data_IF_424273693905
#
_entry.id   IF_424273693905
#
_cell.length_a   1.000
_cell.length_b   1.000
_cell.length_c   1.000
_cell.angle_alpha   90.00
_cell.angle_beta   90.00
_cell.angle_gamma   90.00
#
_symmetry.space_group_name_H-M   'P 1'
#
loop_
_entity.id
_entity.type
_entity.pdbx_description
1 polymer ?
#
# COMPACT_ATOMS: atom_id res chain seq x y z
N UNK A 1 17.61 -27.76 32.68
CA UNK A 1 16.29 -27.53 32.13
C UNK A 1 14.89 -27.73 33.52
N UNK A 2 14.31 -26.36 33.10
CA UNK A 2 12.77 -26.10 34.30
C UNK A 2 12.08 -27.22 34.36
N UNK A 3 12.11 -26.95 36.36
CA UNK A 3 11.14 -28.42 36.82
C UNK A 3 9.65 -27.90 36.45
N UNK A 4 8.66 -29.35 36.11
CA UNK A 4 7.17 -29.06 36.01
C UNK A 4 6.74 -27.82 37.06
N UNK A 5 7.17 -28.50 38.96
CA UNK A 5 6.65 -27.62 39.59
C UNK A 5 6.84 -26.25 39.50
N UNK A 6 7.96 -25.72 39.00
CA UNK A 6 8.48 -24.13 38.44
C UNK A 6 7.81 -23.28 37.52
N UNK A 7 7.09 -24.33 36.23
CA UNK A 7 6.66 -23.35 35.02
C UNK A 7 5.19 -22.73 35.53
N UNK A 8 5.18 -21.69 34.75
CA UNK A 8 4.20 -21.11 35.57
C UNK A 8 2.82 -21.47 35.52
N UNK A 9 2.87 -22.49 34.37
CA UNK A 9 1.43 -23.08 33.81
C UNK A 9 0.83 -24.03 35.25
N UNK A 10 1.78 -24.52 36.35
CA UNK A 10 1.25 -25.18 36.99
C UNK A 10 1.27 -24.38 37.92
N UNK A 11 2.02 -23.70 38.54
CA UNK A 11 2.16 -22.94 40.05
C UNK A 11 1.66 -21.36 39.74
N UNK A 12 0.93 -20.57 38.45
CA UNK A 12 0.75 -19.87 38.35
C UNK A 12 1.32 -18.43 39.09
N UNK A 13 2.94 -18.74 39.11
CA UNK A 13 3.84 -17.75 39.68
C UNK A 13 4.83 -17.12 38.98
N UNK A 14 4.61 -15.84 38.17
CA UNK A 14 5.57 -15.41 38.03
C UNK A 14 6.76 -15.77 37.61
N UNK A 15 7.52 -15.11 38.98
CA UNK A 15 8.65 -14.95 39.72
C UNK A 15 9.50 -16.07 40.06
N UNK A 16 8.42 -17.26 39.98
CA UNK A 16 9.14 -19.01 40.03
C UNK A 16 9.61 -19.04 38.98
N UNK A 17 8.72 -18.85 37.98
CA UNK A 17 9.05 -19.47 37.00
C UNK A 17 9.62 -18.53 35.71
N UNK A 18 9.64 -17.33 35.61
CA UNK A 18 11.36 -16.67 35.55
C UNK A 18 12.21 -16.65 36.08
N UNK A 19 12.14 -16.79 37.51
CA UNK A 19 13.89 -17.28 38.31
C UNK A 19 14.27 -18.61 37.67
N UNK A 20 13.48 -19.75 37.45
CA UNK A 20 14.17 -21.07 36.83
C UNK A 20 14.25 -20.75 34.94
N UNK A 21 13.46 -19.94 34.86
CA UNK A 21 13.76 -19.84 33.05
C UNK A 21 15.11 -19.30 32.88
N UNK A 22 15.57 -18.27 33.70
CA UNK A 22 16.59 -17.56 33.40
C UNK A 22 17.72 -18.05 34.08
N UNK A 23 17.68 -19.15 35.19
CA UNK A 23 18.72 -20.04 35.74
C UNK A 23 19.23 -21.57 34.26
N UNK A 24 18.21 -21.90 34.18
CA UNK A 24 18.34 -22.68 32.77
C UNK A 24 18.76 -21.93 31.82
N UNK A 25 18.40 -20.63 31.34
CA UNK A 25 19.50 -19.90 30.53
C UNK A 25 20.73 -19.31 30.46
N UNK A 26 21.28 -19.06 31.98
CA UNK A 26 22.18 -19.01 32.40
C UNK A 26 22.50 -17.37 32.53
N UNK A 27 21.31 -16.62 32.62
CA UNK A 27 21.50 -15.34 33.41
C UNK A 27 20.45 -15.24 34.51
N UNK A 28 20.81 -13.92 34.99
CA UNK A 28 20.75 -13.47 36.72
C UNK A 28 19.20 -12.49 36.01
N UNK A 29 18.06 -13.45 37.18
CA UNK A 29 16.96 -12.57 37.38
C UNK A 29 17.06 -11.40 38.61
N UNK A 30 16.26 -10.57 39.03
CA UNK A 30 16.53 -9.02 39.40
C UNK A 30 15.55 -9.47 40.54
N UNK A 31 14.51 -10.35 40.53
CA UNK A 31 13.72 -10.52 41.22
C UNK A 31 12.22 -9.48 40.84
N UNK A 32 12.45 -8.48 40.21
CA UNK A 32 11.41 -7.72 39.57
C UNK A 32 10.73 -8.02 37.92
N UNK A 33 9.90 -8.21 37.71
CA UNK A 33 9.21 -8.31 36.65
C UNK A 33 7.66 -7.57 36.20
N UNK A 34 7.77 -6.61 34.81
CA UNK A 34 6.87 -6.37 34.57
C UNK A 34 6.39 -6.61 32.93
N UNK A 35 4.78 -5.96 32.55
CA UNK A 35 5.03 -6.27 31.02
C UNK A 35 4.93 -5.32 30.56
N UNK A 36 5.49 -4.99 29.15
CA UNK A 36 5.27 -4.46 28.34
C UNK A 36 5.07 -5.09 27.05
N UNK A 37 4.52 -4.28 26.42
CA UNK A 37 3.67 -4.01 24.70
C UNK A 37 4.61 -4.15 23.97
N UNK A 38 4.36 -5.70 22.98
CA UNK A 38 5.06 -6.09 22.06
C UNK A 38 4.57 -6.41 20.77
N UNK A 39 5.22 -5.98 19.36
CA UNK A 39 3.88 -6.10 18.22
C UNK A 39 5.11 -6.74 17.47
N UNK A 40 4.57 -8.29 16.60
CA UNK A 40 5.65 -9.16 16.08
C UNK A 40 4.75 -9.19 14.56
N UNK A 41 5.52 -8.81 14.17
CA UNK A 41 4.68 -8.84 12.36
C UNK A 41 5.67 -9.94 11.45
N UNK A 42 3.85 -10.74 10.88
CA UNK A 42 4.89 -12.31 10.30
C UNK A 42 4.26 -11.96 9.09
N UNK A 43 4.72 -11.98 7.69
CA UNK A 43 4.00 -12.28 6.64
C UNK A 43 3.33 -13.61 6.56
N UNK A 44 2.31 -13.85 6.15
CA UNK A 44 1.20 -14.49 5.75
C UNK A 44 1.29 -15.54 4.61
N UNK A 45 1.88 -16.86 4.55
CA UNK A 45 2.11 -17.20 3.05
C UNK A 45 1.40 -18.59 2.83
N UNK A 46 -0.13 -18.92 3.58
CA UNK A 46 -0.97 -19.81 3.54
C UNK A 46 -2.09 -19.44 3.47
N UNK A 47 -3.35 -19.55 3.02
CA UNK A 47 -4.51 -19.20 2.48
C UNK A 47 -4.65 -18.31 1.31
N UNK A 48 -3.83 -18.68 -0.24
CA UNK A 48 -3.31 -18.19 -1.30
C UNK A 48 -5.51 -18.39 -1.52
N UNK A 49 -5.86 -17.29 -2.21
CA UNK A 49 -7.17 -17.51 -2.79
C UNK A 49 -6.98 -18.21 -4.19
N UNK A 50 -7.87 -19.05 -4.74
CA UNK A 50 -8.05 -18.69 -6.19
C UNK A 50 -8.14 -17.70 -7.11
N UNK A 51 -7.52 -18.11 -8.60
CA UNK A 51 -7.42 -16.39 -9.04
C UNK A 51 -8.50 -15.70 -9.37
N UNK A 52 -9.48 -16.22 -9.17
CA UNK A 52 -11.34 -15.47 -9.69
C UNK A 52 -10.91 -14.39 -8.35
N UNK A 53 -10.44 -14.61 -7.14
CA UNK A 53 -10.29 -13.77 -6.01
C UNK A 53 -8.88 -13.09 -5.51
N UNK A 54 -8.36 -12.66 -6.68
CA UNK A 54 -7.17 -12.21 -6.45
C UNK A 54 -7.59 -10.80 -7.04
N UNK A 55 -6.99 -10.07 -6.15
CA UNK A 55 -7.38 -8.64 -6.06
C UNK A 55 -6.95 -7.52 -7.62
N UNK A 56 -8.38 -7.18 -7.94
CA UNK A 56 -8.04 -6.59 -9.17
C UNK A 56 -7.38 -5.29 -8.86
N UNK A 57 -7.37 -4.38 -9.79
CA UNK A 57 -5.93 -3.18 -10.07
C UNK A 57 -7.14 -1.69 -9.01
N UNK A 58 -8.54 -1.75 -8.92
CA UNK A 58 -9.53 -1.04 -8.56
C UNK A 58 -9.12 -1.53 -7.21
N UNK A 59 -9.16 -2.30 -6.29
CA UNK A 59 -9.34 -2.93 -5.13
C UNK A 59 -8.12 -1.98 -4.29
N UNK A 60 -7.64 -1.27 -5.04
CA UNK A 60 -5.87 -0.83 -4.39
C UNK A 60 -6.26 1.00 -5.06
N UNK A 61 -6.05 0.64 -6.80
CA UNK A 61 -5.97 2.05 -7.25
C UNK A 61 -7.68 2.59 -7.19
N UNK A 62 -7.99 3.12 -6.16
CA UNK A 62 -9.45 3.55 -6.49
C UNK A 62 -9.04 4.48 -5.06
N UNK A 63 -10.42 5.71 -4.69
CA UNK A 63 -10.33 6.53 -3.81
C UNK A 63 -10.90 6.03 -2.69
N UNK A 64 -11.79 4.87 -2.76
CA UNK A 64 -12.07 3.80 -1.43
C UNK A 64 -11.79 2.32 -1.33
N UNK A 65 -10.39 2.26 -2.63
CA UNK A 65 -9.46 1.17 -1.52
C UNK A 65 -8.95 0.77 -0.92
N UNK A 66 -8.32 -0.30 -0.74
CA UNK A 66 -7.61 -0.35 0.39
C UNK A 66 -6.73 0.44 0.92
N UNK A 67 -6.08 1.11 -0.05
CA UNK A 67 -4.87 2.32 -0.14
C UNK A 67 -5.19 3.62 0.40
N UNK A 68 -6.75 3.29 0.43
CA UNK A 68 -6.83 5.00 0.65
C UNK A 68 -6.28 6.02 1.95
N UNK A 69 -5.91 5.13 3.12
CA UNK A 69 -5.42 5.90 4.25
C UNK A 69 -4.01 6.19 3.97
N UNK A 70 -3.48 5.72 3.09
CA UNK A 70 -2.05 5.98 2.96
C UNK A 70 -1.34 7.27 1.90
N UNK A 71 -1.46 8.34 2.49
CA UNK A 71 -1.57 9.64 2.01
C UNK A 71 0.30 10.13 1.45
N UNK A 72 1.55 9.41 1.64
CA UNK A 72 2.68 9.65 1.98
C UNK A 72 3.06 9.35 0.10
N UNK A 73 2.08 9.21 -0.59
CA UNK A 73 2.94 9.53 -1.99
C UNK A 73 1.77 9.57 -3.11
N UNK A 74 2.16 9.62 -4.00
CA UNK A 74 0.62 9.90 -5.14
C UNK A 74 0.76 8.70 -5.91
N UNK A 75 -0.68 8.14 -5.89
CA UNK A 75 -0.80 7.15 -6.76
C UNK A 75 -1.89 7.23 -7.66
N UNK A 76 -2.05 6.51 -9.08
CA UNK A 76 -2.81 6.88 -9.92
C UNK A 76 -4.00 6.16 -9.96
N UNK A 77 -4.89 6.54 -9.75
CA UNK A 77 -6.60 5.95 -10.23
C UNK A 77 -6.96 6.55 -8.44
N UNK A 78 -6.34 6.92 -7.37
CA UNK A 78 -6.54 6.69 -6.01
C UNK A 78 -6.45 8.50 -6.17
N UNK A 79 -5.29 8.89 -6.12
CA UNK A 79 -4.93 10.53 -6.45
C UNK A 79 -5.59 11.25 -7.89
N UNK A 80 -6.23 12.75 -7.38
CA UNK A 80 -6.03 13.45 -9.07
C UNK A 80 -5.04 14.56 -8.54
N UNK A 81 -4.73 14.93 -9.80
CA UNK A 81 -3.55 15.95 -9.79
C UNK A 81 -4.72 17.96 -10.95
N UNK A 82 -4.82 18.16 -9.89
CA UNK A 82 -5.51 19.67 -10.88
C UNK A 82 -4.64 20.12 -11.63
N UNK A 83 -3.38 20.28 -11.51
CA UNK A 83 -2.01 20.83 -12.68
C UNK A 83 -1.73 19.69 -13.69
N UNK A 84 -2.10 18.33 -13.43
CA UNK A 84 -1.64 17.37 -14.63
C UNK A 84 -2.91 17.29 -15.37
N UNK A 85 -3.90 17.38 -14.99
CA UNK A 85 -6.09 17.68 -15.65
C UNK A 85 -5.96 18.58 -16.35
N UNK A 86 -5.15 19.50 -16.25
CA UNK A 86 -5.14 20.96 -16.45
C UNK A 86 -4.51 20.90 -17.98
N UNK A 87 -2.89 20.65 -17.82
CA UNK A 87 -2.28 20.15 -18.92
C UNK A 87 -2.94 19.14 -19.86
N UNK A 88 -3.15 17.86 -19.21
CA UNK A 88 -3.74 16.96 -20.11
C UNK A 88 -4.61 17.08 -21.12
N UNK A 89 -5.73 17.91 -20.95
CA UNK A 89 -7.09 18.78 -21.60
C UNK A 89 -6.56 19.92 -22.21
N UNK A 90 -5.54 20.63 -21.93
CA UNK A 90 -4.41 21.71 -22.88
C UNK A 90 -3.87 20.76 -24.16
N UNK A 91 -3.09 19.70 -23.59
CA UNK A 91 -2.58 19.32 -24.88
C UNK A 91 -3.63 18.60 -26.02
N UNK A 92 -4.79 17.77 -25.36
CA UNK A 92 -5.99 17.19 -26.40
C UNK A 92 -6.61 18.63 -26.92
N UNK A 93 -6.67 19.74 -26.38
CA UNK A 93 -7.52 20.79 -26.93
C UNK A 93 -6.58 21.40 -28.29
N UNK A 94 -5.38 21.34 -27.74
CA UNK A 94 -4.28 22.34 -28.64
C UNK A 94 -4.38 21.21 -29.91
N UNK A 95 -3.95 19.98 -29.56
CA UNK A 95 -3.70 19.05 -30.70
C UNK A 95 -5.25 19.05 -31.53
N UNK A 96 -6.49 18.69 -30.89
CA UNK A 96 -6.88 18.79 -31.77
C UNK A 96 -7.64 20.09 -33.04
N UNK A 97 -7.24 21.52 -31.77
CA UNK A 97 -6.99 22.51 -32.82
C UNK A 97 -6.34 22.52 -33.75
N UNK A 98 -4.79 22.15 -33.74
CA UNK A 98 -4.01 21.75 -34.43
C UNK A 98 -4.06 21.64 -36.17
N UNK A 99 -4.51 20.15 -36.03
CA UNK A 99 -4.65 19.32 -36.69
C UNK A 99 -5.93 19.92 -37.67
N UNK A 100 -7.00 20.39 -36.91
CA UNK A 100 -8.51 20.93 -37.57
C UNK A 100 -7.80 22.01 -38.10
N UNK A 101 -7.20 22.84 -37.51
CA UNK A 101 -7.05 24.05 -38.58
C UNK A 101 -6.08 23.34 -39.63
N UNK A 102 -4.87 22.73 -39.92
CA UNK A 102 -4.27 22.40 -40.97
C UNK A 102 -4.87 21.89 -42.03
N UNK A 103 -5.91 20.94 -41.51
CA UNK A 103 -6.74 20.25 -42.82
C UNK A 103 -7.47 21.73 -43.45
N UNK A 104 -8.36 22.77 -42.68
CA UNK A 104 -8.82 23.71 -43.06
C UNK A 104 -8.61 24.48 -43.94
N UNK A 105 -6.89 24.65 -43.83
CA UNK A 105 -5.79 25.61 -44.52
C UNK A 105 -5.73 25.03 -45.87
N UNK A 106 -5.33 23.97 -45.63
CA UNK A 106 -5.06 22.61 -46.96
C UNK A 106 -6.24 22.68 -48.03
N UNK A 107 -7.50 22.69 -47.38
CA UNK A 107 -8.88 22.07 -47.96
C UNK A 107 -9.10 23.80 -48.52
N UNK A 108 -8.80 24.88 -48.41
CA UNK A 108 -9.07 25.81 -48.78
C UNK A 108 -8.29 26.87 -49.83
N UNK A 109 -7.23 26.00 -49.32
CA UNK A 109 -5.79 26.73 -50.56
C UNK A 109 -5.87 25.86 -51.51
N UNK A 110 -6.03 24.99 -51.70
CA UNK A 110 -6.54 23.58 -52.63
C UNK A 110 -7.92 24.07 -53.19
N UNK A 111 -8.93 24.53 -53.06
CA UNK A 111 -10.01 24.93 -53.58
C UNK A 111 -9.69 26.38 -54.18
N UNK A 112 -9.00 27.36 -53.64
CA UNK A 112 -8.33 28.30 -53.55
C UNK A 112 -7.47 28.04 -55.40
N UNK A 113 -6.94 27.30 -55.10
CA UNK A 113 -5.63 26.58 -56.70
C UNK A 113 -6.58 26.17 -58.13
N UNK A 114 -7.80 25.61 -57.36
CA UNK A 114 -8.80 24.97 -58.60
C UNK A 114 -9.64 26.16 -59.57
N UNK A 115 -10.18 27.08 -58.51
CA UNK A 115 -11.06 28.24 -59.31
C UNK A 115 -10.07 29.42 -59.39
N UNK A 116 -8.79 29.27 -60.02
CA UNK A 116 -7.88 30.70 -60.39
C UNK A 116 -6.79 29.34 -61.44
#
# INVERSE_FOLDING_TARGET
>A
MVRNSEAYWKSFNWNRAIKAAMDAAGADYSGEYGFIETTMHWPLSHMVAPKEEALGCNECHSRNGRLSELTGFYMPGRDKSDLLDLIGWLAVLGTLGGVSLHGFVRVFFSRKRRNG
#
